data_IF_313138915922
#
_entry.id   IF_313138915922
#
_cell.length_a   1.000
_cell.length_b   1.000
_cell.length_c   1.000
_cell.angle_alpha   90.00
_cell.angle_beta   90.00
_cell.angle_gamma   90.00
#
_symmetry.space_group_name_H-M   'P 1'
#
loop_
_entity.id
_entity.type
_entity.pdbx_description
1 polymer ?
#
# COMPACT_ATOMS: atom_id res chain seq x y z
N UNK A 1 17.55 -36.37 -15.26
CA UNK A 1 16.90 -35.89 -14.49
C UNK A 1 16.23 -34.90 -15.02
N UNK A 2 15.16 -34.30 -14.72
CA UNK A 2 14.42 -33.33 -15.54
C UNK A 2 14.33 -32.27 -13.79
N UNK A 3 15.57 -31.06 -14.24
CA UNK A 3 15.63 -30.25 -13.11
C UNK A 3 13.96 -29.27 -13.42
N UNK A 4 13.08 -29.72 -12.54
CA UNK A 4 11.95 -28.79 -12.15
C UNK A 4 12.27 -27.45 -12.20
N UNK A 5 12.14 -26.36 -12.76
CA UNK A 5 12.51 -24.92 -12.55
C UNK A 5 11.43 -24.27 -11.77
N UNK A 6 11.12 -23.96 -10.81
CA UNK A 6 10.55 -22.75 -9.59
C UNK A 6 10.95 -21.28 -10.06
N UNK A 7 9.92 -21.07 -10.18
CA UNK A 7 9.18 -19.71 -10.17
C UNK A 7 8.77 -19.36 -9.38
N UNK A 8 9.13 -18.10 -8.70
CA UNK A 8 8.52 -17.18 -7.65
C UNK A 8 8.13 -15.58 -8.39
N UNK A 9 6.93 -15.48 -8.12
CA UNK A 9 6.23 -13.99 -8.54
C UNK A 9 6.44 -12.48 -7.09
N UNK A 10 7.37 -11.83 -6.86
CA UNK A 10 7.07 -11.09 -5.56
C UNK A 10 6.34 -9.69 -6.57
N UNK A 11 4.81 -9.35 -5.93
CA UNK A 11 4.12 -8.15 -5.97
C UNK A 11 4.38 -7.73 -4.94
N UNK A 12 5.01 -6.36 -4.81
CA UNK A 12 5.00 -5.14 -3.83
C UNK A 12 3.38 -4.37 -3.37
N UNK A 13 2.97 -5.16 -2.76
CA UNK A 13 1.68 -4.21 -2.21
C UNK A 13 1.46 -3.20 -2.01
N UNK A 14 0.74 -2.48 -2.54
CA UNK A 14 0.13 -0.88 -2.79
C UNK A 14 1.81 -0.12 -2.07
N UNK A 15 2.67 -0.20 -2.80
CA UNK A 15 4.28 -0.08 -2.86
C UNK A 15 4.23 1.31 -2.77
N UNK A 16 3.96 2.13 -3.72
CA UNK A 16 4.02 3.31 -3.64
C UNK A 16 3.22 3.82 -2.37
N UNK A 17 2.13 3.74 -1.76
CA UNK A 17 1.41 4.22 -0.34
C UNK A 17 2.55 3.48 0.70
N UNK A 18 2.85 2.59 0.49
CA UNK A 18 4.06 1.92 1.92
C UNK A 18 5.38 2.84 1.76
N UNK A 19 5.37 3.69 0.82
CA UNK A 19 6.76 3.79 0.57
C UNK A 19 6.27 5.40 1.25
N UNK A 20 5.41 6.31 1.02
CA UNK A 20 5.00 7.55 1.77
C UNK A 20 4.93 7.35 3.30
N UNK A 21 4.03 6.31 3.22
CA UNK A 21 3.76 5.75 5.30
C UNK A 21 5.74 6.10 5.71
N UNK A 22 6.18 5.12 5.14
CA UNK A 22 7.79 4.66 6.00
C UNK A 22 8.30 6.63 5.88
N UNK A 23 8.29 6.99 4.51
CA UNK A 23 8.64 8.33 4.58
C UNK A 23 8.54 9.28 5.65
N UNK A 24 6.80 9.25 6.42
CA UNK A 24 6.83 9.40 7.25
C UNK A 24 6.39 9.18 8.64
N UNK A 25 7.36 8.19 8.74
CA UNK A 25 7.36 7.46 10.10
C UNK A 25 6.16 6.59 10.56
N UNK A 26 5.58 6.35 9.44
CA UNK A 26 4.19 5.67 9.55
C UNK A 26 4.09 4.20 9.22
N UNK A 27 2.99 3.62 10.32
CA UNK A 27 3.16 2.35 9.71
C UNK A 27 1.84 2.11 8.62
N UNK A 28 2.56 1.25 7.20
CA UNK A 28 2.02 0.92 5.77
C UNK A 28 0.72 0.54 6.17
N UNK A 29 0.77 -0.34 7.12
CA UNK A 29 -0.71 -1.41 7.72
C UNK A 29 -1.68 -0.92 8.50
N UNK A 30 -1.64 0.20 9.02
CA UNK A 30 -2.46 1.09 9.93
C UNK A 30 -2.70 2.52 9.52
N UNK A 31 -2.07 3.01 8.37
CA UNK A 31 -2.18 4.33 7.92
C UNK A 31 -3.51 4.46 7.09
N UNK A 32 -4.36 5.38 6.96
CA UNK A 32 -4.94 5.71 6.31
C UNK A 32 -4.33 6.39 4.95
N UNK A 33 -3.78 6.26 4.05
CA UNK A 33 -2.90 7.15 2.89
C UNK A 33 -3.28 6.53 1.47
N UNK A 34 -3.44 7.35 0.71
CA UNK A 34 -4.01 7.36 -0.57
C UNK A 34 -2.31 8.05 -1.79
N UNK A 35 -2.09 7.59 -3.13
CA UNK A 35 -1.18 8.52 -3.72
C UNK A 35 -2.22 8.83 -4.53
N UNK A 36 -2.00 10.34 -4.95
CA UNK A 36 -2.72 10.73 -6.34
C UNK A 36 -2.37 12.09 -6.24
N UNK A 37 -1.99 12.66 -7.39
CA UNK A 37 -2.17 14.20 -7.66
C UNK A 37 -2.80 15.37 -7.17
N UNK A 38 -3.39 16.02 -6.46
CA UNK A 38 -4.37 16.81 -5.83
C UNK A 38 -3.90 17.99 -7.25
N UNK A 39 -3.32 18.49 -7.39
CA UNK A 39 -3.47 19.45 -8.19
C UNK A 39 -4.07 19.50 -9.85
N UNK A 40 -4.83 18.28 -10.14
CA UNK A 40 -5.62 17.77 -10.82
C UNK A 40 -6.65 17.20 -10.07
N UNK A 41 -7.70 17.26 -11.09
CA UNK A 41 -9.33 17.51 -11.02
C UNK A 41 -9.24 15.90 -9.78
N UNK A 42 -10.52 16.09 -8.79
CA UNK A 42 -11.22 14.83 -8.11
C UNK A 42 -11.70 13.67 -9.03
N UNK A 43 -11.15 13.69 -10.32
CA UNK A 43 -11.50 12.43 -11.11
C UNK A 43 -10.01 11.81 -11.95
N UNK A 44 -8.99 12.55 -10.68
CA UNK A 44 -7.73 11.85 -11.13
C UNK A 44 -7.69 10.09 -10.48
N UNK A 45 -6.48 9.54 -11.23
CA UNK A 45 -6.51 8.44 -10.66
C UNK A 45 -5.38 8.44 -9.79
N UNK A 46 -5.97 7.44 -8.59
CA UNK A 46 -4.65 7.61 -7.78
C UNK A 46 -4.01 6.39 -8.21
N UNK A 47 -2.60 6.31 -7.66
CA UNK A 47 -1.75 5.43 -8.25
C UNK A 47 -1.31 4.56 -7.36
N UNK A 48 -1.81 4.72 -5.83
CA UNK A 48 -1.82 3.06 -4.93
C UNK A 48 -3.16 4.23 -3.85
N UNK A 49 -3.23 2.86 -3.06
CA UNK A 49 -4.01 3.18 -1.90
C UNK A 49 -3.28 2.13 -0.62
N UNK A 50 -3.77 2.11 0.57
CA UNK A 50 -2.90 1.49 1.83
C UNK A 50 -3.93 0.49 1.59
N UNK A 51 -3.51 -0.62 2.27
CA UNK A 51 -4.31 -1.66 2.97
C UNK A 51 -4.89 -1.31 3.81
N UNK A 52 -4.94 -0.22 4.98
CA UNK A 52 -5.42 0.50 5.44
C UNK A 52 -6.88 0.75 5.33
N UNK A 53 -6.91 1.74 4.62
CA UNK A 53 -7.75 2.29 3.64
C UNK A 53 -8.56 1.42 2.63
N UNK A 54 -7.99 0.87 2.07
CA UNK A 54 -8.43 -0.23 1.32
C UNK A 54 -9.89 -1.41 2.24
N UNK A 55 -9.41 -1.71 3.48
CA UNK A 55 -10.62 -2.37 4.34
C UNK A 55 -12.05 -1.26 4.09
N UNK A 56 -11.99 -0.49 3.93
CA UNK A 56 -13.25 0.81 3.41
C UNK A 56 -14.25 0.62 2.28
N UNK A 57 -13.39 -0.56 1.19
CA UNK A 57 -14.26 -1.31 0.10
C UNK A 57 -13.37 -0.36 -1.19
N UNK A 58 -12.26 0.37 -0.70
CA UNK A 58 -11.74 0.98 -1.86
C UNK A 58 -10.52 0.38 -2.73
N UNK A 59 -11.26 0.40 -4.35
CA UNK A 59 -10.10 0.07 -5.24
C UNK A 59 -9.03 0.09 -5.07
N UNK A 60 -7.67 -1.36 -6.00
CA UNK A 60 -6.38 -0.71 -5.80
C UNK A 60 -6.10 0.69 -6.55
N UNK A 61 -7.27 0.92 -7.70
CA UNK A 61 -6.70 2.45 -8.86
C UNK A 61 -8.26 3.08 -8.55
N UNK A 62 -8.78 3.47 -7.53
CA UNK A 62 -9.56 3.98 -7.42
C UNK A 62 -9.20 5.44 -8.14
N UNK A 63 -10.60 6.55 -8.41
CA UNK A 63 -10.41 7.64 -8.52
C UNK A 63 -10.33 8.32 -7.40
N UNK A 64 -10.20 9.90 -7.49
CA UNK A 64 -9.83 10.16 -5.96
C UNK A 64 -11.40 10.68 -5.56
N UNK A 65 -12.26 11.06 -6.30
CA UNK A 65 -13.57 10.93 -5.44
C UNK A 65 -14.16 9.96 -5.23
N UNK A 66 -13.83 8.65 -5.71
CA UNK A 66 -14.16 7.27 -5.46
C UNK A 66 -13.91 7.38 -3.50
N UNK A 67 -12.71 7.50 -3.42
CA UNK A 67 -11.86 7.36 -2.46
C UNK A 67 -12.99 8.36 -1.35
N UNK A 68 -12.77 9.41 -1.91
CA UNK A 68 -13.72 10.71 -1.10
C UNK A 68 -15.15 10.04 -0.76
N UNK A 69 -15.76 9.87 -1.66
CA UNK A 69 -17.44 8.93 -1.72
C UNK A 69 -17.14 7.85 -0.54
N UNK A 70 -16.49 6.70 -0.66
CA UNK A 70 -16.30 5.79 0.20
C UNK A 70 -15.90 5.99 1.54
N UNK A 71 -14.93 7.48 2.14
CA UNK A 71 -14.65 7.35 3.34
C UNK A 71 -15.87 8.34 3.85
N UNK A 72 -16.25 8.67 3.11
CA UNK A 72 -17.76 9.77 3.42
C UNK A 72 -18.95 8.66 4.10
N UNK A 73 -19.35 7.56 2.94
CA UNK A 73 -20.33 5.88 3.44
C UNK A 73 -19.51 5.73 4.89
N UNK A 74 -18.33 5.30 4.77
CA UNK A 74 -18.05 4.92 6.12
C UNK A 74 -18.11 5.55 7.16
N UNK A 75 -18.08 6.79 7.32
CA UNK A 75 -18.34 7.76 8.17
C UNK A 75 -19.30 8.02 8.44
N UNK A 76 -20.38 8.10 7.51
CA UNK A 76 -22.00 7.70 7.88
C UNK A 76 -22.38 6.78 8.69
N UNK A 77 -21.63 5.62 8.33
CA UNK A 77 -21.91 4.39 9.44
C UNK A 77 -21.42 4.57 10.85
N UNK A 78 -20.05 4.82 10.48
CA UNK A 78 -19.19 5.01 12.39
C UNK A 78 -20.22 6.29 12.88
N UNK A 79 -20.67 7.33 12.40
CA UNK A 79 -21.45 8.46 13.16
C UNK A 79 -22.39 7.73 13.71
N UNK A 80 -23.07 6.61 13.49
CA UNK A 80 -24.34 6.01 14.57
C UNK A 80 -24.03 5.22 15.51
N UNK A 81 -22.36 4.95 15.30
CA UNK A 81 -21.94 3.83 16.82
C UNK A 81 -21.38 4.96 17.65
N UNK A 82 -21.23 6.22 17.03
CA UNK A 82 -20.49 7.13 17.96
C UNK A 82 -20.98 7.84 19.05
N UNK A 83 -20.55 7.96 20.37
CA UNK A 83 -21.41 8.35 21.20
C UNK A 83 -22.19 9.62 21.17
N UNK A 84 -23.41 9.94 20.93
CA UNK A 84 -24.09 11.01 20.90
C UNK A 84 -24.11 11.45 19.51
N UNK A 85 -24.03 10.07 18.31
CA UNK A 85 -23.83 10.56 17.35
C UNK A 85 -22.92 11.46 16.79
N UNK A 86 -22.00 11.88 17.62
CA UNK A 86 -20.94 13.03 17.25
C UNK A 86 -19.49 12.82 17.05
N UNK A 87 -18.90 13.04 16.44
CA UNK A 87 -17.22 12.70 16.62
C UNK A 87 -16.74 14.04 17.35
N UNK A 88 -15.42 13.37 17.98
CA UNK A 88 -14.64 14.45 18.83
C UNK A 88 -13.38 14.44 18.43
N UNK A 89 -13.12 14.33 17.39
CA UNK A 89 -12.02 14.64 16.70
C UNK A 89 -11.58 13.37 15.01
N UNK A 90 -10.68 13.46 14.83
CA UNK A 90 -10.56 12.73 13.65
C UNK A 90 -8.85 11.54 13.89
N UNK A 91 -9.11 10.46 12.90
CA UNK A 91 -7.64 9.92 12.51
C UNK A 91 -7.20 9.27 11.63
N UNK A 92 -6.41 9.35 10.80
CA UNK A 92 -5.62 8.45 9.51
C UNK A 92 -5.09 7.34 10.48
N UNK A 93 -5.08 7.05 11.67
CA UNK A 93 -4.91 5.01 12.23
C UNK A 93 -5.84 4.57 12.37
N UNK A 94 -5.79 3.49 11.72
CA UNK A 94 -6.91 2.24 11.61
C UNK A 94 -6.98 1.65 13.36
N UNK A 95 -5.87 1.83 13.88
CA UNK A 95 -5.80 0.97 15.58
C UNK A 95 -6.58 2.19 16.12
N UNK A 96 -6.26 3.54 16.31
CA UNK A 96 -6.84 4.24 17.19
C UNK A 96 -8.27 4.40 16.67
N UNK A 97 -8.78 4.83 15.20
CA UNK A 97 -10.08 4.61 14.57
C UNK A 97 -10.98 2.84 15.45
N UNK A 98 -10.09 2.12 15.67
CA UNK A 98 -10.53 0.72 16.41
C UNK A 98 -11.03 0.92 17.84
N UNK A 99 -10.21 1.63 18.21
CA UNK A 99 -9.92 1.69 19.85
C UNK A 99 -10.84 3.14 20.29
N UNK A 100 -10.83 3.82 19.44
CA UNK A 100 -12.15 5.13 20.00
C UNK A 100 -13.37 4.84 18.71
N UNK A 101 -14.49 5.20 18.94
CA UNK A 101 -15.33 5.29 17.79
C UNK A 101 -15.96 6.51 17.50
N UNK A 102 -15.70 7.41 18.35
CA UNK A 102 -15.77 8.71 18.42
C UNK A 102 -14.83 10.07 17.29
N UNK A 103 -13.71 8.70 16.93
CA UNK A 103 -13.05 9.56 16.08
C UNK A 103 -14.04 9.48 14.49
N UNK A 104 -13.73 10.22 13.82
CA UNK A 104 -13.99 10.30 12.37
C UNK A 104 -12.52 9.70 11.62
N UNK A 105 -13.02 9.06 10.21
CA UNK A 105 -12.40 8.48 9.59
C UNK A 105 -11.36 9.45 8.83
N UNK A 106 -10.42 10.13 8.99
CA UNK A 106 -9.02 10.77 7.95
C UNK A 106 -8.51 9.88 7.36
N UNK A 107 -7.45 10.28 6.08
CA UNK A 107 -6.68 9.74 5.39
C UNK A 107 -5.54 10.89 4.77
N UNK A 108 -4.49 10.41 4.63
CA UNK A 108 -3.55 11.27 4.02
C UNK A 108 -3.27 11.33 2.82
N UNK A 109 -3.83 12.56 1.97
CA UNK A 109 -2.89 12.32 0.10
C UNK A 109 -1.70 12.76 0.28
N UNK A 110 -0.87 11.77 -0.35
CA UNK A 110 0.41 11.80 -0.72
C UNK A 110 0.60 12.02 -2.11
N UNK A 111 1.10 13.42 -2.29
CA UNK A 111 1.57 13.86 -4.14
C UNK A 111 2.71 12.50 -4.92
N UNK A 112 2.48 12.05 -5.93
CA UNK A 112 3.54 11.42 -6.62
C UNK A 112 4.97 11.70 -6.42
N UNK A 113 5.69 10.64 -5.98
CA UNK A 113 7.42 11.07 -5.91
C UNK A 113 7.86 9.80 -6.65
N UNK A 114 7.85 10.14 -8.17
CA UNK A 114 8.12 8.67 -8.73
C UNK A 114 10.11 8.50 -8.73
N UNK A 115 10.45 9.43 -8.14
CA UNK A 115 12.00 9.78 -8.55
C UNK A 115 12.41 8.58 -6.92
N UNK A 116 11.81 8.80 -5.60
CA UNK A 116 11.87 8.48 -4.74
C UNK A 116 11.18 6.96 -5.08
N UNK A 117 10.44 6.47 -5.99
CA UNK A 117 9.57 5.01 -5.51
C UNK A 117 10.62 4.46 -6.18
N UNK A 118 11.37 5.05 -7.65
CA UNK A 118 12.38 4.43 -7.85
C UNK A 118 13.39 3.92 -6.91
N UNK A 119 14.24 4.69 -6.02
CA UNK A 119 15.56 4.66 -5.09
C UNK A 119 15.17 3.38 -4.59
N UNK A 120 13.89 3.27 -3.78
CA UNK A 120 13.33 2.05 -3.10
C UNK A 120 13.13 0.83 -3.26
N UNK A 121 12.68 0.86 -4.75
CA UNK A 121 12.95 0.00 -5.65
C UNK A 121 14.16 -0.59 -6.09
N UNK A 122 14.85 0.10 -6.08
CA UNK A 122 16.41 -0.37 -6.37
C UNK A 122 16.71 -0.64 -5.14
N UNK A 123 16.70 -0.29 -4.09
CA UNK A 123 16.97 -0.70 -2.67
C UNK A 123 16.50 -1.90 -2.54
N UNK A 124 15.22 -2.52 -2.79
CA UNK A 124 14.78 -3.64 -2.49
C UNK A 124 15.28 -4.61 -3.47
N UNK A 125 15.18 -4.75 -4.93
CA UNK A 125 15.89 -5.20 -5.80
C UNK A 125 17.75 -5.51 -5.33
N UNK A 126 18.55 -4.91 -4.91
CA UNK A 126 19.69 -4.83 -4.29
C UNK A 126 19.54 -5.68 -3.45
N UNK A 127 18.29 -6.10 -2.45
CA UNK A 127 18.32 -6.99 -1.67
C UNK A 127 18.19 -8.26 -1.56
N UNK A 128 17.54 -8.44 -3.41
CA UNK A 128 17.49 -9.68 -3.87
C UNK A 128 18.96 -10.30 -4.48
N UNK A 129 19.52 -9.20 -5.19
CA UNK A 129 20.94 -9.91 -5.69
C UNK A 129 21.45 -10.30 -4.61
N UNK A 130 21.66 -10.48 -3.54
CA UNK A 130 22.28 -11.03 -2.59
C UNK A 130 22.06 -12.41 -2.19
N UNK A 131 21.14 -12.78 -3.18
CA UNK A 131 20.39 -14.63 -2.50
C UNK A 131 20.33 -14.74 -4.19
N UNK A 132 19.94 -14.16 -5.46
CA UNK A 132 19.80 -14.84 -6.19
C UNK A 132 20.50 -14.09 -7.36
N UNK A 133 21.18 -14.31 -8.18
CA UNK A 133 21.70 -14.23 -9.21
C UNK A 133 21.52 -13.49 -10.92
N UNK A 134 21.61 -12.20 -10.84
CA UNK A 134 21.17 -10.70 -11.93
C UNK A 134 20.04 -12.02 -12.72
N UNK A 135 21.00 -13.02 -13.72
CA UNK A 135 20.50 -13.82 -14.56
C UNK A 135 18.75 -14.39 -14.14
N UNK A 136 18.78 -14.56 -13.54
CA UNK A 136 17.97 -15.46 -12.94
C UNK A 136 16.67 -14.43 -12.46
N UNK A 137 16.78 -13.00 -12.27
CA UNK A 137 15.95 -12.30 -11.78
C UNK A 137 14.92 -11.16 -13.30
N UNK A 138 14.10 -11.37 -13.19
CA UNK A 138 13.24 -10.67 -14.21
C UNK A 138 12.17 -9.56 -13.57
N UNK A 139 12.54 -7.75 -13.72
CA UNK A 139 11.73 -7.07 -13.33
C UNK A 139 10.82 -6.73 -14.27
N UNK A 140 9.48 -6.94 -14.08
CA UNK A 140 7.97 -6.52 -15.16
C UNK A 140 7.80 -4.95 -14.83
N UNK A 141 8.35 -4.07 -13.52
CA UNK A 141 7.63 -3.09 -13.15
C UNK A 141 8.29 -2.81 -12.01
N UNK A 142 8.05 -1.14 -11.67
CA UNK A 142 8.98 -0.99 -10.10
C UNK A 142 8.24 -1.78 -9.38
N UNK A 143 7.80 -2.88 -8.82
CA UNK A 143 7.25 -3.36 -7.99
C UNK A 143 6.96 -4.53 -8.08
N UNK A 144 7.45 -5.26 -9.32
CA UNK A 144 6.64 -7.07 -9.47
C UNK A 144 8.26 -7.45 -10.24
N UNK A 145 8.53 -8.30 -9.55
CA UNK A 145 9.84 -9.24 -9.98
C UNK A 145 9.44 -10.90 -10.10
N UNK A 146 9.81 -11.26 -10.77
CA UNK A 146 9.98 -12.77 -11.09
C UNK A 146 11.33 -13.14 -10.77
N UNK A 147 11.56 -14.53 -10.46
CA UNK A 147 12.59 -15.16 -10.46
C UNK A 147 12.45 -16.50 -10.73
N UNK A 148 13.66 -16.82 -11.53
CA UNK A 148 13.80 -18.60 -12.05
C UNK A 148 15.12 -18.71 -11.01
N UNK A 149 14.39 -19.59 -10.04
CA UNK A 149 14.92 -20.41 -9.34
C UNK A 149 15.86 -21.94 -9.63
N UNK A 150 16.92 -22.10 -9.99
CA UNK A 150 17.62 -23.40 -9.54
C UNK A 150 17.82 -23.21 -8.34
N UNK A 151 17.38 -22.73 -6.96
CA UNK A 151 17.32 -23.24 -5.61
C UNK A 151 18.03 -24.81 -5.69
N UNK A 152 19.42 -25.30 -5.42
CA UNK A 152 19.25 -26.24 -4.41
C UNK A 152 18.91 -25.62 -3.12
N UNK A 153 17.65 -25.46 -2.58
CA UNK A 153 17.35 -25.95 -1.10
C UNK A 153 18.47 -27.09 -0.52
N UNK A 154 19.70 -26.24 0.72
CA UNK A 154 20.21 -27.75 0.67
C UNK A 154 18.63 -28.57 1.90
N UNK A 155 18.85 -29.51 1.85
CA UNK A 155 17.92 -30.78 2.60
C UNK A 155 17.92 -29.67 4.07
N UNK A 156 16.22 -29.59 4.47
CA UNK A 156 16.06 -29.46 6.05
C UNK A 156 16.43 -30.49 7.04
N UNK A 157 17.14 -30.57 7.52
CA UNK A 157 17.84 -31.36 8.78
C UNK A 157 16.77 -31.16 10.01
#
# INVERSE_FOLDING_TARGET
MKCDKIYIAIDLKSFYASVECKERNRDPLTTNLVVADQSRTQKTICLAVSPALKKYGIPGRPRLFEVIQKVKEANSDRKWKAPNHTFTGASDDSEELCENPALEIDYIVASPRMALYMEYSTKIYNIYLKYIAPEDIHIYLLMKYLWTSRIILPPII
#
